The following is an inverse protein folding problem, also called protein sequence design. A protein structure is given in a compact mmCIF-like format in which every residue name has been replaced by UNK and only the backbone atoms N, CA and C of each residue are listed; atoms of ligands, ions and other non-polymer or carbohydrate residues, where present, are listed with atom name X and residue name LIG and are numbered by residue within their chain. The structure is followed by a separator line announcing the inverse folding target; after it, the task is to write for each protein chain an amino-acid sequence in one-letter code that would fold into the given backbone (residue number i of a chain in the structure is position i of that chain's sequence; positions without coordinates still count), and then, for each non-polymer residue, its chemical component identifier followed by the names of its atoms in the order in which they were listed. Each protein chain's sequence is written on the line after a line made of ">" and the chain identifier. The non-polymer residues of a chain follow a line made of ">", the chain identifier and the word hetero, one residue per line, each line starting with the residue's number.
data_IF_328808288226
#
_entry.id   IF_328808288226
#
_cell.length_a   1.000
_cell.length_b   1.000
_cell.length_c   1.000
_cell.angle_alpha   90.00
_cell.angle_beta   90.00
_cell.angle_gamma   90.00
#
_symmetry.space_group_name_H-M   'P 1'
#
loop_
_entity.id
_entity.type
_entity.pdbx_description
1 polymer ?
#
# COMPACT_ATOMS: atom_id res chain seq x y z
N UNK A 1 -21.43 -14.95 -7.70
CA UNK A 1 -20.75 -14.34 -7.03
C UNK A 1 -21.92 -13.34 -5.92
N UNK A 2 -21.85 -12.81 -4.98
CA UNK A 2 -22.78 -12.32 -4.57
C UNK A 2 -22.33 -10.41 -4.40
N UNK A 3 -23.29 -9.77 -4.95
CA UNK A 3 -23.15 -8.43 -5.00
C UNK A 3 -23.62 -7.36 -3.26
N UNK A 4 -22.62 -6.80 -3.13
CA UNK A 4 -23.22 -5.60 -1.96
C UNK A 4 -23.88 -4.40 -2.91
N UNK A 5 -25.28 -4.28 -2.07
CA UNK A 5 -25.65 -2.31 -2.59
C UNK A 5 -25.74 -1.67 -1.75
N UNK A 6 -25.19 -0.80 -2.11
CA UNK A 6 -24.23 0.11 -1.65
C UNK A 6 -25.23 1.90 -1.75
N UNK A 7 -25.71 2.65 -0.64
CA UNK A 7 -26.24 3.87 -1.59
C UNK A 7 -25.55 5.02 -1.24
N UNK A 8 -25.21 5.79 -1.87
CA UNK A 8 -24.56 6.66 -2.18
C UNK A 8 -25.32 7.96 -2.84
N UNK A 9 -24.84 9.24 -2.31
CA UNK A 9 -25.21 10.53 -2.73
C UNK A 9 -25.41 10.58 -4.14
N UNK A 10 -25.92 11.24 -4.71
CA UNK A 10 -25.85 11.48 -6.24
C UNK A 10 -24.97 12.18 -6.74
N UNK A 11 -23.71 12.92 -5.97
CA UNK A 11 -22.80 13.89 -6.29
C UNK A 11 -21.44 12.93 -6.87
N UNK A 12 -21.77 11.63 -5.68
CA UNK A 12 -20.57 10.31 -5.73
C UNK A 12 -20.84 9.53 -7.14
N UNK A 13 -22.22 9.53 -7.41
CA UNK A 13 -23.07 8.88 -8.45
C UNK A 13 -22.13 9.10 -9.99
N UNK A 14 -22.31 10.69 -9.85
CA UNK A 14 -21.52 11.15 -10.68
C UNK A 14 -20.16 11.24 -11.47
N UNK A 15 -19.46 10.90 -9.82
CA UNK A 15 -18.33 11.48 -10.12
C UNK A 15 -17.66 9.42 -10.63
N UNK A 16 -18.44 8.32 -10.22
CA UNK A 16 -18.35 7.33 -10.19
C UNK A 16 -18.71 7.10 -11.81
N UNK A 17 -19.67 7.28 -12.38
CA UNK A 17 -20.08 7.47 -13.61
C UNK A 17 -18.80 7.40 -14.54
N UNK A 18 -18.20 9.25 -14.52
CA UNK A 18 -17.30 9.62 -15.30
C UNK A 18 -15.67 8.37 -14.73
N UNK A 19 -15.70 7.92 -14.10
CA UNK A 19 -14.59 7.33 -13.92
C UNK A 19 -14.57 5.95 -14.62
N UNK A 20 -15.81 5.28 -14.89
CA UNK A 20 -15.73 4.04 -16.00
C UNK A 20 -16.13 4.84 -17.74
N UNK A 21 -17.00 6.26 -17.97
CA UNK A 21 -16.92 6.46 -19.18
C UNK A 21 -15.47 6.83 -19.47
N UNK A 22 -14.69 7.51 -18.75
CA UNK A 22 -12.91 7.80 -19.60
C UNK A 22 -12.28 5.98 -19.71
N UNK A 23 -13.07 4.75 -19.48
CA UNK A 23 -12.27 3.44 -19.82
C UNK A 23 -11.22 2.82 -18.87
N UNK A 24 -10.95 3.49 -16.97
CA UNK A 24 -10.37 3.33 -16.49
C UNK A 24 -10.83 2.21 -15.77
N UNK A 25 -11.99 2.03 -15.72
CA UNK A 25 -13.37 0.94 -14.78
C UNK A 25 -14.23 0.46 -16.08
N UNK A 26 -14.37 -0.63 -16.15
CA UNK A 26 -15.50 -1.45 -16.98
C UNK A 26 -16.86 -1.37 -16.61
N UNK A 27 -17.23 -0.17 -15.18
CA UNK A 27 -18.58 -0.72 -14.54
C UNK A 27 -18.25 0.46 -13.32
N UNK A 28 -19.18 0.46 -12.32
CA UNK A 28 -18.97 1.34 -11.08
C UNK A 28 -18.36 0.22 -10.08
N UNK A 29 -19.31 -1.16 -10.01
CA UNK A 29 -18.81 -2.07 -8.78
C UNK A 29 -16.95 -2.41 -9.11
N UNK A 30 -16.88 -2.51 -10.60
CA UNK A 30 -15.27 -2.71 -10.96
C UNK A 30 -14.59 -1.12 -9.88
N UNK A 31 -14.83 -0.37 -10.12
CA UNK A 31 -14.31 0.85 -9.92
C UNK A 31 -14.07 0.68 -8.23
N UNK A 32 -15.37 0.61 -7.02
CA UNK A 32 -15.06 0.64 -6.21
C UNK A 32 -14.34 -1.07 -5.43
N UNK A 33 -14.61 -1.84 -6.26
CA UNK A 33 -13.66 -3.01 -5.80
C UNK A 33 -11.82 -2.85 -6.18
N UNK A 34 -11.55 -1.73 -7.06
CA UNK A 34 -10.50 -0.91 -7.48
C UNK A 34 -9.71 0.00 -5.96
N UNK A 35 -10.83 0.64 -5.57
CA UNK A 35 -10.86 1.62 -4.65
C UNK A 35 -10.52 0.45 -2.80
N UNK A 36 -11.21 -0.35 -3.01
CA UNK A 36 -10.99 -1.58 -1.84
C UNK A 36 -9.61 -1.92 -1.93
N UNK A 37 -9.50 -2.44 -3.00
CA UNK A 37 -7.54 -2.86 -3.35
C UNK A 37 -6.67 -1.69 -3.09
N UNK A 38 -7.04 -0.60 -3.12
CA UNK A 38 -5.87 -0.02 -3.12
C UNK A 38 -5.71 0.65 -1.67
N UNK A 39 -7.14 0.66 -0.97
CA UNK A 39 -7.10 0.75 0.54
C UNK A 39 -6.84 -0.20 1.28
N UNK A 40 -6.68 -1.47 0.74
CA UNK A 40 -5.99 -2.61 1.55
C UNK A 40 -4.95 -2.70 1.04
N UNK A 41 -4.22 -2.33 0.11
CA UNK A 41 -2.81 -2.17 -0.17
C UNK A 41 -1.98 -0.94 0.44
N UNK A 42 -2.28 0.03 0.76
CA UNK A 42 -2.32 1.09 1.77
C UNK A 42 -2.30 0.84 2.76
N UNK A 43 -3.32 0.11 3.55
CA UNK A 43 -3.54 -0.31 4.76
C UNK A 43 -1.73 -0.97 5.40
N UNK A 44 -1.94 -2.24 4.37
CA UNK A 44 -0.91 -3.45 3.97
C UNK A 44 0.87 -2.56 4.30
N UNK A 45 0.80 -1.51 3.34
CA UNK A 45 2.37 -0.94 3.64
C UNK A 45 2.32 -0.68 4.62
N UNK A 46 1.55 0.66 5.79
CA UNK A 46 1.83 1.49 6.93
C UNK A 46 2.03 -0.04 7.71
N UNK A 47 0.62 -0.82 7.90
CA UNK A 47 1.38 -2.25 8.50
C UNK A 47 2.98 -2.94 8.55
N UNK A 48 3.36 -3.02 7.48
CA UNK A 48 4.52 -3.60 7.25
C UNK A 48 5.80 -2.24 7.56
N UNK A 49 5.42 -0.96 7.74
CA UNK A 49 6.28 -0.06 7.95
C UNK A 49 6.42 -0.09 10.05
N UNK A 50 5.54 -0.07 9.83
CA UNK A 50 5.62 0.06 11.57
C UNK A 50 6.00 -1.20 12.07
N UNK A 51 5.71 -2.72 11.39
CA UNK A 51 6.45 -3.57 12.09
C UNK A 51 8.04 -3.41 11.94
N UNK A 52 8.20 -2.75 10.63
CA UNK A 52 10.06 -2.54 10.54
C UNK A 52 10.41 -1.80 11.32
N UNK A 53 9.59 -0.31 11.93
CA UNK A 53 9.94 0.67 12.86
C UNK A 53 10.14 -0.10 14.28
N UNK A 54 9.37 -0.50 14.77
CA UNK A 54 9.06 -1.48 15.88
C UNK A 54 10.07 -2.95 16.49
N UNK A 55 10.68 -3.28 15.10
CA UNK A 55 11.36 -4.10 14.87
C UNK A 55 12.78 -3.31 15.23
N UNK A 56 13.19 -2.38 14.55
CA UNK A 56 14.19 -1.81 14.33
C UNK A 56 14.32 -1.16 16.39
N UNK A 57 13.73 -0.27 16.63
CA UNK A 57 13.14 0.51 17.91
C UNK A 57 13.64 -1.24 19.11
N UNK A 58 13.15 -1.93 19.14
CA UNK A 58 13.30 -3.27 19.73
C UNK A 58 14.69 -3.59 19.62
N UNK A 59 15.52 -3.36 18.17
CA UNK A 59 16.78 -4.37 18.18
C UNK A 59 18.05 -3.19 18.75
N UNK A 60 17.28 -1.99 19.64
CA UNK A 60 18.41 -1.55 20.34
C UNK A 60 19.12 -0.34 19.29
N UNK A 61 20.07 0.65 19.77
CA UNK A 61 21.14 1.41 19.11
C UNK A 61 22.31 0.79 18.54
N UNK A 62 22.28 0.81 17.36
CA UNK A 62 23.76 -0.03 16.56
C UNK A 62 24.90 0.85 16.90
N UNK A 63 26.06 0.18 17.03
CA UNK A 63 27.25 0.52 17.48
C UNK A 63 28.16 0.98 16.01
N UNK A 64 27.43 0.32 14.77
CA UNK A 64 28.46 0.55 13.66
C UNK A 64 28.34 1.81 13.03
N UNK A 65 29.27 2.55 12.67
CA UNK A 65 29.33 3.37 11.75
C UNK A 65 29.08 2.97 10.52
N UNK A 66 28.99 4.44 9.41
CA UNK A 66 28.70 3.94 8.15
C UNK A 66 29.40 3.44 7.24
N UNK A 67 30.80 4.03 7.58
CA UNK A 67 31.60 2.84 6.63
C UNK A 67 31.96 1.66 6.90
N UNK A 68 31.97 1.06 8.03
CA UNK A 68 31.86 -0.19 8.19
C UNK A 68 31.05 -1.01 8.65
N UNK A 69 29.17 -0.65 8.44
CA UNK A 69 28.24 -1.13 7.37
C UNK A 69 28.31 -1.05 5.90
N UNK A 70 28.76 -0.44 5.44
CA UNK A 70 29.46 -0.35 4.13
C UNK A 70 30.24 -1.48 3.49
N UNK A 71 31.18 -1.60 3.87
CA UNK A 71 32.01 -2.68 4.51
C UNK A 71 31.75 -4.23 4.24
N UNK A 72 31.22 -3.93 5.63
CA UNK A 72 30.21 -5.30 5.82
C UNK A 72 29.10 -5.71 4.58
N UNK A 73 28.69 -4.76 3.60
CA UNK A 73 27.98 -5.41 2.68
C UNK A 73 28.70 -5.46 1.77
N UNK A 74 29.61 -5.10 1.13
CA UNK A 74 30.88 -5.39 0.32
C UNK A 74 31.30 -6.68 0.21
N UNK A 75 31.76 -7.05 1.66
CA UNK A 75 31.88 -8.21 1.61
C UNK A 75 30.94 -9.44 1.83
N UNK A 76 29.73 -9.10 2.29
CA UNK A 76 28.32 -10.43 1.79
C UNK A 76 28.30 -10.70 0.63
N UNK A 77 28.45 -8.90 -0.44
CA UNK A 77 28.15 -9.55 -2.12
C UNK A 77 29.04 -10.28 -2.39
N UNK A 78 30.41 -10.02 -2.53
CA UNK A 78 31.17 -10.64 -3.02
C UNK A 78 32.37 -11.91 -2.04
N UNK A 79 31.58 -12.84 -2.18
CA UNK A 79 31.54 -14.29 -1.35
C UNK A 79 33.45 -14.70 -2.14
#
# INVERSE_FOLDING_TARGET
>A
MQGITIAIPDDLKDWVSRKTESGEYADPSDYVSGLIRQDQERAAKIEAMQKAVDAGLASGVGNRTADQLFQAAKQKANP
#
